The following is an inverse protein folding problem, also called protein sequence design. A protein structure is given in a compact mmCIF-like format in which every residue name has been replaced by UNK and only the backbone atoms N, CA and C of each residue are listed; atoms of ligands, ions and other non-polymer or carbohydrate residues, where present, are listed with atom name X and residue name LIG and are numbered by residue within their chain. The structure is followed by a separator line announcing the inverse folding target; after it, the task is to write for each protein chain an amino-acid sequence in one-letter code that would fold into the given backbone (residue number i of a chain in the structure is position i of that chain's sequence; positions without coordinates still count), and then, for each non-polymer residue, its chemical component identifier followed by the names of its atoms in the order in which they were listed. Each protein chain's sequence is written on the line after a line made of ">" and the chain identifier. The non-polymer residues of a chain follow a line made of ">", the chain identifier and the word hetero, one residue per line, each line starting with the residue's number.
data_IF_661478680656
#
_entry.id   IF_661478680656
#
_cell.length_a   1.000
_cell.length_b   1.000
_cell.length_c   1.000
_cell.angle_alpha   90.00
_cell.angle_beta   90.00
_cell.angle_gamma   90.00
#
_symmetry.space_group_name_H-M   'P 1'
#
loop_
_entity.id
_entity.type
_entity.pdbx_description
1 polymer ?
#
# COMPACT_ATOMS: atom_id res chain seq x y z
N UNK A 1 18.70 -14.61 37.97
CA UNK A 1 17.72 -13.62 37.79
C UNK A 1 17.12 -13.18 36.14
N UNK A 2 15.62 -12.78 36.38
CA UNK A 2 15.34 -12.70 34.61
C UNK A 2 15.38 -11.55 34.33
N UNK A 3 15.79 -10.30 33.29
CA UNK A 3 15.63 -9.30 32.85
C UNK A 3 15.04 -8.94 31.38
N UNK A 4 13.98 -8.78 31.12
CA UNK A 4 13.54 -8.74 30.03
C UNK A 4 12.90 -7.17 29.92
N UNK A 5 13.30 -6.71 28.53
CA UNK A 5 13.33 -5.68 28.26
C UNK A 5 12.54 -5.44 26.56
N UNK A 6 11.56 -4.55 26.04
CA UNK A 6 11.34 -4.60 24.82
C UNK A 6 9.75 -3.31 24.28
N UNK A 7 9.37 -3.30 23.68
CA UNK A 7 7.89 -2.74 23.35
C UNK A 7 7.42 -3.72 23.06
N UNK A 8 5.88 -3.53 24.17
CA UNK A 8 5.07 -4.28 24.33
C UNK A 8 4.03 -5.23 22.66
N UNK A 9 4.35 -5.79 21.90
CA UNK A 9 4.07 -5.22 20.41
C UNK A 9 2.66 -6.75 20.58
N UNK A 10 2.77 -7.77 21.63
CA UNK A 10 1.62 -8.58 21.21
C UNK A 10 0.81 -8.86 22.68
N UNK A 11 -0.05 -9.27 22.51
CA UNK A 11 -1.02 -10.15 23.27
C UNK A 11 -1.37 -11.12 23.75
N UNK A 12 0.35 -11.83 23.89
CA UNK A 12 0.18 -13.27 24.41
C UNK A 12 1.62 -13.51 24.42
N UNK A 13 2.02 -14.17 25.40
CA UNK A 13 3.35 -14.80 25.29
C UNK A 13 4.09 -14.43 26.92
N UNK A 14 5.64 -15.11 27.09
CA UNK A 14 6.31 -14.59 28.10
C UNK A 14 6.17 -13.17 29.13
N UNK A 15 6.32 -11.94 27.73
CA UNK A 15 6.43 -10.38 28.00
C UNK A 15 4.78 -10.26 28.43
N UNK A 16 3.91 -10.51 28.20
CA UNK A 16 2.53 -10.02 28.08
C UNK A 16 2.13 -10.52 28.91
N UNK A 17 2.45 -11.75 29.92
CA UNK A 17 2.14 -12.71 31.01
C UNK A 17 2.55 -12.07 31.89
N UNK A 18 3.88 -11.67 31.77
CA UNK A 18 4.83 -11.40 33.13
C UNK A 18 4.02 -9.20 33.49
N UNK A 19 3.52 -8.94 32.49
CA UNK A 19 2.74 -7.68 32.85
C UNK A 19 0.50 -7.81 33.14
N UNK A 20 0.41 -9.00 33.26
CA UNK A 20 -0.85 -8.89 33.12
C UNK A 20 -0.86 -10.06 34.24
N UNK A 21 -1.24 -11.67 33.57
CA UNK A 21 -1.84 -12.82 34.30
C UNK A 21 -0.59 -12.95 35.70
N UNK A 22 0.43 -12.82 35.45
CA UNK A 22 1.47 -13.17 35.70
C UNK A 22 2.58 -12.10 36.52
N UNK A 23 1.77 -10.95 36.75
CA UNK A 23 2.30 -9.66 37.14
C UNK A 23 2.72 -9.94 38.90
N UNK A 24 2.44 -9.95 39.68
CA UNK A 24 2.25 -10.66 41.07
C UNK A 24 4.05 -11.01 41.15
N UNK A 25 4.46 -11.95 40.40
CA UNK A 25 6.19 -12.53 39.97
C UNK A 25 7.17 -11.94 39.67
N UNK A 26 6.03 -10.86 38.75
CA UNK A 26 7.69 -9.84 38.40
C UNK A 26 7.24 -8.42 38.88
N UNK A 27 8.78 -7.23 38.77
CA UNK A 27 8.68 -6.10 39.25
C UNK A 27 8.49 -5.48 37.64
N UNK A 28 7.46 -5.21 37.64
CA UNK A 28 7.47 -4.32 36.11
C UNK A 28 7.58 -2.70 36.05
N UNK A 29 8.21 -2.37 35.13
CA UNK A 29 8.56 -0.99 34.90
C UNK A 29 7.42 -0.72 33.34
N UNK A 30 6.75 0.78 33.45
CA UNK A 30 6.44 1.00 32.31
C UNK A 30 7.10 2.13 32.08
N UNK A 31 7.52 3.14 30.93
CA UNK A 31 8.30 3.62 30.17
C UNK A 31 7.07 4.43 29.00
N UNK A 32 6.96 5.37 29.22
CA UNK A 32 6.27 6.54 28.47
C UNK A 32 7.19 7.14 27.68
N UNK A 33 7.67 7.00 26.63
CA UNK A 33 8.38 7.81 25.25
C UNK A 33 7.97 9.07 25.49
N UNK A 34 7.02 9.85 25.59
CA UNK A 34 6.83 11.18 25.97
C UNK A 34 7.79 11.97 27.13
N UNK A 35 8.14 11.08 28.19
CA UNK A 35 8.63 11.35 29.43
C UNK A 35 10.10 11.18 29.30
N UNK A 36 10.75 10.64 28.03
CA UNK A 36 12.40 10.38 27.74
C UNK A 36 12.97 11.37 26.99
N UNK A 37 13.95 11.65 27.62
CA UNK A 37 15.17 12.46 26.83
C UNK A 37 15.55 11.88 25.35
N UNK A 38 15.52 10.79 25.16
CA UNK A 38 15.85 9.74 24.70
C UNK A 38 15.14 9.52 23.41
N UNK A 39 13.92 10.03 23.33
CA UNK A 39 12.44 10.32 22.68
C UNK A 39 12.41 11.06 21.53
N UNK A 40 12.82 11.69 20.64
CA UNK A 40 12.53 13.50 20.15
C UNK A 40 10.97 13.84 19.66
N UNK A 41 10.51 15.01 20.31
CA UNK A 41 9.37 15.63 19.90
C UNK A 41 8.55 15.32 18.51
N UNK A 42 9.97 15.09 17.82
CA UNK A 42 9.56 15.04 16.11
C UNK A 42 9.38 13.98 15.79
N UNK A 43 9.61 12.73 16.30
CA UNK A 43 9.54 11.37 16.57
C UNK A 43 8.17 11.40 16.97
N UNK A 44 7.93 11.52 18.29
CA UNK A 44 6.32 11.58 18.82
C UNK A 44 5.19 12.20 17.66
N UNK A 45 5.15 13.60 17.42
CA UNK A 45 4.52 14.16 16.61
C UNK A 45 4.36 13.60 14.90
N UNK A 46 5.50 12.91 14.29
CA UNK A 46 5.60 11.90 13.16
C UNK A 46 4.29 10.80 13.37
N UNK A 47 4.32 10.29 14.70
CA UNK A 47 3.69 8.98 14.81
C UNK A 47 2.17 9.48 15.19
N UNK A 48 1.80 10.60 15.64
CA UNK A 48 0.34 11.31 16.14
C UNK A 48 -0.18 11.68 14.84
N UNK A 49 0.46 12.42 13.79
CA UNK A 49 0.68 12.98 12.12
C UNK A 49 0.04 11.46 11.18
N UNK A 50 0.61 10.38 11.29
CA UNK A 50 1.12 9.26 10.78
C UNK A 50 -0.25 8.01 10.92
N UNK A 51 -0.65 8.45 12.33
CA UNK A 51 -1.26 6.94 12.72
C UNK A 51 -2.27 6.77 13.59
N UNK A 52 -2.05 8.47 14.84
CA UNK A 52 -3.10 8.98 15.57
C UNK A 52 -2.53 8.52 16.67
N UNK A 53 -3.20 9.62 17.33
CA UNK A 53 -2.62 9.45 19.13
C UNK A 53 -3.56 8.07 19.69
N UNK A 54 -4.10 7.92 19.37
CA UNK A 54 -5.31 6.52 19.75
C UNK A 54 -4.71 5.33 19.19
N UNK A 55 -4.11 5.44 18.23
CA UNK A 55 -3.46 4.18 17.52
C UNK A 55 -2.68 3.05 18.38
N UNK A 56 -3.00 1.80 17.52
CA UNK A 56 -1.73 1.16 18.69
C UNK A 56 -0.03 0.68 18.08
N UNK A 57 0.18 1.75 17.26
CA UNK A 57 0.93 2.34 16.68
C UNK A 57 2.07 3.17 17.91
N UNK A 58 1.28 4.29 18.41
CA UNK A 58 1.50 4.99 19.43
C UNK A 58 1.48 4.46 20.78
N UNK A 59 0.50 3.98 21.25
CA UNK A 59 0.56 2.86 22.35
C UNK A 59 1.59 2.26 22.44
N UNK A 60 1.92 1.31 21.61
CA UNK A 60 3.27 0.28 21.53
C UNK A 60 4.44 1.25 21.31
N UNK A 61 4.88 2.23 20.48
CA UNK A 61 6.03 2.83 20.11
C UNK A 61 6.63 4.05 20.59
N UNK A 62 5.35 4.84 21.33
CA UNK A 62 5.44 6.34 22.22
C UNK A 62 5.07 5.69 23.58
N UNK A 63 3.77 5.39 24.11
CA UNK A 63 3.15 5.64 25.20
C UNK A 63 3.48 4.13 25.81
N UNK A 64 4.34 3.64 25.01
CA UNK A 64 5.53 1.98 26.06
C UNK A 64 3.96 0.58 26.46
N UNK A 65 2.34 1.55 25.71
CA UNK A 65 1.66 0.22 26.49
C UNK A 65 1.47 -1.15 25.42
N UNK A 66 0.56 -1.26 25.63
CA UNK A 66 0.37 -3.26 24.92
C UNK A 66 -0.78 -2.52 23.98
N UNK A 67 -1.17 -2.94 22.71
CA UNK A 67 -2.18 -2.66 22.13
C UNK A 67 -3.51 -3.56 22.44
N UNK A 68 -4.55 -2.25 21.82
CA UNK A 68 -5.37 -3.18 22.51
C UNK A 68 -6.37 -4.23 21.54
N UNK A 69 -6.98 -4.96 21.89
CA UNK A 69 -7.20 -6.30 21.86
C UNK A 69 -7.99 -6.67 20.62
N UNK A 70 -8.57 -5.69 19.70
CA UNK A 70 -9.30 -6.01 18.72
C UNK A 70 -9.07 -5.34 17.14
N UNK A 71 -7.71 -4.32 17.14
CA UNK A 71 -7.14 -3.36 16.29
C UNK A 71 -5.73 -3.97 15.22
N UNK A 72 -5.86 -5.30 15.39
CA UNK A 72 -5.03 -5.71 14.51
C UNK A 72 -4.91 -5.76 12.57
N UNK A 73 -6.04 -4.81 12.44
CA UNK A 73 -6.34 -4.43 11.19
C UNK A 73 -5.56 -3.62 11.03
N UNK A 74 -4.78 -3.13 9.85
CA UNK A 74 -4.13 -2.32 9.02
C UNK A 74 -4.88 -0.97 8.40
N UNK A 75 -5.62 -1.47 7.95
CA UNK A 75 -6.65 -0.12 7.06
C UNK A 75 -8.22 -0.23 7.69
N UNK A 76 -8.87 0.36 8.15
CA UNK A 76 -10.14 0.13 9.23
C UNK A 76 -10.85 0.16 7.79
N UNK A 77 -12.02 -0.50 8.11
CA UNK A 77 -13.37 -0.66 6.99
C UNK A 77 -13.94 0.57 6.67
N UNK A 78 -14.24 1.87 7.75
CA UNK A 78 -14.80 3.13 7.26
C UNK A 78 -13.99 4.23 6.63
N UNK A 79 -12.58 3.91 6.86
CA UNK A 79 -12.18 4.18 5.67
C UNK A 79 -12.02 4.25 4.72
N UNK A 80 -12.54 2.81 4.29
CA UNK A 80 -12.69 2.23 3.07
C UNK A 80 -13.63 2.37 2.47
N UNK A 81 -15.36 2.21 3.10
CA UNK A 81 -15.99 2.69 3.07
C UNK A 81 -16.25 4.45 2.65
N UNK A 82 -15.66 5.35 3.50
CA UNK A 82 -15.62 6.67 3.49
C UNK A 82 -15.26 7.29 2.11
N UNK A 83 -14.20 6.68 1.21
CA UNK A 83 -13.41 6.57 -0.33
C UNK A 83 -14.33 6.33 -1.27
N UNK A 84 -15.24 5.09 -0.85
CA UNK A 84 -16.41 4.69 -1.40
C UNK A 84 -17.38 5.73 -1.73
N UNK A 85 -17.47 6.04 -0.66
CA UNK A 85 -18.75 6.76 -1.00
C UNK A 85 -18.60 8.47 -1.23
N UNK A 86 -17.17 9.22 -1.51
CA UNK A 86 -16.65 10.18 -1.62
C UNK A 86 -17.64 10.61 -3.15
N UNK A 87 -17.89 11.51 -4.14
CA UNK A 87 -18.11 11.80 -5.05
C UNK A 87 -17.01 12.20 -5.76
N UNK A 88 -17.34 11.67 -7.31
CA UNK A 88 -15.81 12.01 -7.99
C UNK A 88 -16.37 12.65 -9.13
N UNK A 89 -15.71 14.15 -9.22
CA UNK A 89 -15.94 15.19 -10.50
C UNK A 89 -14.92 14.60 -11.48
N UNK A 90 -14.75 14.04 -12.70
CA UNK A 90 -13.63 14.07 -13.16
C UNK A 90 -13.46 14.86 -14.44
N UNK A 91 -11.68 15.18 -14.32
CA UNK A 91 -11.32 16.45 -14.92
C UNK A 91 -11.19 15.95 -16.85
N UNK A 92 -11.09 16.93 -17.25
CA UNK A 92 -11.36 16.36 -18.70
C UNK A 92 -10.00 16.25 -19.32
N UNK A 93 -8.53 16.49 -18.46
CA UNK A 93 -7.33 16.42 -18.48
C UNK A 93 -6.82 16.16 -17.32
N UNK A 94 -6.98 14.51 -16.91
CA UNK A 94 -5.92 14.15 -15.41
C UNK A 94 -4.50 14.45 -15.41
N UNK A 95 -4.19 15.13 -13.95
CA UNK A 95 -2.55 15.69 -14.26
C UNK A 95 -2.25 13.57 -13.53
N UNK A 96 -2.40 13.13 -13.20
CA UNK A 96 -2.26 11.75 -12.46
C UNK A 96 -3.06 10.55 -13.93
N UNK A 97 -2.46 9.72 -14.41
CA UNK A 97 -2.74 8.50 -14.69
C UNK A 97 -1.54 7.47 -14.70
N UNK A 98 -1.89 6.53 -13.27
CA UNK A 98 -1.01 5.10 -13.45
C UNK A 98 -2.25 3.91 -13.76
N UNK A 99 -1.38 3.00 -14.22
CA UNK A 99 -1.83 1.43 -14.39
C UNK A 99 -1.31 0.54 -13.66
N UNK A 100 -1.84 -0.17 -12.92
CA UNK A 100 -1.11 -1.25 -11.94
C UNK A 100 -1.70 -2.85 -12.70
N UNK A 101 -0.89 -3.73 -12.40
CA UNK A 101 -1.51 -4.81 -12.43
C UNK A 101 -1.26 -6.03 -11.77
N UNK A 102 -1.84 -6.89 -10.95
CA UNK A 102 -0.99 -7.68 -10.54
C UNK A 102 -1.60 -9.22 -11.24
N UNK A 103 -0.30 -10.11 -11.52
CA UNK A 103 -0.57 -10.88 -12.42
C UNK A 103 -0.27 -12.36 -11.74
N UNK A 104 -1.27 -12.99 -11.96
CA UNK A 104 -1.32 -14.37 -12.08
C UNK A 104 -1.76 -14.98 -12.67
N UNK A 105 -1.09 -16.39 -13.08
CA UNK A 105 -1.11 -17.23 -14.54
C UNK A 105 -1.76 -18.41 -14.30
N UNK A 106 -1.83 -19.20 -12.86
CA UNK A 106 -2.00 -20.40 -12.34
C UNK A 106 -3.06 -20.52 -11.22
N UNK A 107 -4.11 -21.28 -11.15
CA UNK A 107 -4.92 -21.57 -9.88
C UNK A 107 -5.98 -20.43 -9.84
N UNK A 108 -6.65 -20.39 -8.57
CA UNK A 108 -7.60 -19.40 -8.55
C UNK A 108 -7.27 -17.98 -8.20
N UNK A 109 -6.25 -17.79 -8.22
CA UNK A 109 -5.81 -16.40 -8.15
C UNK A 109 -6.03 -15.55 -8.88
N UNK A 110 -6.88 -14.35 -9.39
CA UNK A 110 -6.62 -13.82 -10.47
C UNK A 110 -5.63 -12.93 -11.16
N UNK A 111 -5.58 -12.42 -12.55
CA UNK A 111 -4.60 -11.32 -12.92
C UNK A 111 -5.82 -10.05 -13.03
N UNK A 112 -5.59 -8.66 -12.19
CA UNK A 112 -6.43 -7.74 -12.01
C UNK A 112 -5.39 -6.58 -12.75
N UNK A 113 -6.13 -6.13 -13.66
CA UNK A 113 -5.46 -4.93 -14.36
C UNK A 113 -6.26 -3.69 -13.56
N UNK A 114 -6.07 -2.44 -13.13
CA UNK A 114 -6.74 -1.04 -12.84
C UNK A 114 -5.90 -0.26 -13.48
N UNK A 115 -6.67 0.96 -13.23
CA UNK A 115 -5.81 2.25 -13.19
C UNK A 115 -6.31 3.65 -12.34
N UNK A 116 -5.71 4.61 -12.21
CA UNK A 116 -6.37 5.80 -11.57
C UNK A 116 -6.18 6.64 -12.40
N UNK A 117 -7.14 7.81 -12.88
CA UNK A 117 -7.25 9.55 -12.77
C UNK A 117 -7.30 10.17 -11.91
N UNK A 118 -6.34 10.99 -11.59
CA UNK A 118 -5.85 11.82 -10.48
C UNK A 118 -6.92 10.96 -9.12
N UNK A 119 -7.84 11.37 -8.48
CA UNK A 119 -8.47 10.72 -7.68
C UNK A 119 -9.06 9.11 -7.66
N UNK A 120 -9.40 8.76 -8.92
CA UNK A 120 -10.59 7.96 -8.62
C UNK A 120 -9.91 6.40 -9.55
N UNK A 121 -9.89 5.19 -8.85
CA UNK A 121 -9.54 4.32 -9.33
C UNK A 121 -10.43 3.66 -9.66
N UNK A 122 -10.47 2.76 -10.74
CA UNK A 122 -11.33 1.94 -11.82
C UNK A 122 -10.81 0.47 -11.92
N UNK A 123 -11.20 -0.55 -11.85
CA UNK A 123 -10.83 -1.93 -12.83
C UNK A 123 -11.00 -2.00 -13.85
N UNK A 124 -10.20 -1.79 -14.61
CA UNK A 124 -10.66 -2.44 -16.47
C UNK A 124 -10.68 -3.58 -16.44
N UNK A 125 -9.41 -5.21 -15.86
CA UNK A 125 -9.83 -6.44 -16.44
C UNK A 125 -9.41 -6.88 -14.92
N UNK A 126 -10.55 -8.09 -15.02
CA UNK A 126 -10.27 -9.34 -13.91
C UNK A 126 -10.41 -10.69 -14.06
N UNK A 127 -9.49 -11.74 -14.29
CA UNK A 127 -9.58 -12.75 -15.05
C UNK A 127 -8.51 -13.75 -14.20
N UNK A 128 -8.94 -15.02 -14.10
CA UNK A 128 -8.43 -16.23 -13.77
C UNK A 128 -8.03 -16.76 -14.63
N UNK A 129 -6.55 -17.40 -14.78
CA UNK A 129 -5.85 -18.39 -15.68
C UNK A 129 -5.25 -17.95 -17.04
N UNK A 130 -4.93 -16.44 -16.52
CA UNK A 130 -4.37 -15.06 -18.46
C UNK A 130 -3.13 -16.01 -18.35
N UNK A 131 -2.91 -16.02 -19.60
CA UNK A 131 -1.26 -16.03 -20.23
C UNK A 131 -0.68 -14.23 -19.88
N UNK A 132 0.28 -14.72 -19.89
CA UNK A 132 1.16 -13.24 -19.94
C UNK A 132 0.92 -12.70 -20.56
N UNK A 133 1.17 -12.85 -22.15
CA UNK A 133 1.01 -12.38 -23.85
C UNK A 133 -0.47 -11.22 -23.96
N UNK A 134 -1.15 -12.18 -23.27
CA UNK A 134 -2.69 -11.62 -23.07
C UNK A 134 -2.88 -10.15 -22.33
N UNK A 135 -2.45 -10.66 -21.51
CA UNK A 135 -2.17 -9.59 -19.97
C UNK A 135 -1.28 -8.47 -20.44
N UNK A 136 -0.51 -8.53 -21.25
CA UNK A 136 0.57 -7.39 -21.89
C UNK A 136 -0.25 -6.99 -22.70
N UNK A 137 -0.36 -7.53 -23.68
CA UNK A 137 -1.79 -6.81 -24.84
C UNK A 137 -3.13 -6.19 -24.13
N UNK A 138 -3.75 -6.76 -23.09
CA UNK A 138 -4.75 -5.92 -22.65
C UNK A 138 -4.59 -4.69 -21.98
N UNK A 139 -2.80 -4.39 -21.38
CA UNK A 139 -2.57 -3.29 -20.49
C UNK A 139 -2.25 -2.15 -21.55
N UNK A 140 -1.38 -2.71 -22.87
CA UNK A 140 -1.05 -2.39 -23.92
C UNK A 140 -3.00 -1.55 -24.35
N UNK A 141 -4.10 -1.96 -24.84
CA UNK A 141 -5.41 -1.86 -25.07
C UNK A 141 -6.04 -0.88 -23.87
N UNK A 142 -5.51 -0.76 -22.67
CA UNK A 142 -5.75 0.38 -21.61
C UNK A 142 -5.04 1.39 -21.77
N UNK A 143 -4.29 1.17 -22.19
CA UNK A 143 -3.19 2.80 -22.57
C UNK A 143 -3.43 3.46 -23.25
N UNK A 144 -3.51 2.53 -24.39
CA UNK A 144 -4.17 3.63 -26.13
C UNK A 144 -5.41 3.79 -25.79
N UNK A 145 -6.05 3.28 -25.03
CA UNK A 145 -7.87 3.34 -24.75
C UNK A 145 -7.28 5.37 -23.66
N UNK A 146 -6.63 5.35 -23.00
CA UNK A 146 -6.61 6.41 -21.81
C UNK A 146 -5.86 7.49 -23.17
N UNK A 147 -4.91 6.98 -23.77
CA UNK A 147 -4.24 8.21 -24.57
C UNK A 147 -5.02 8.76 -25.59
N UNK A 148 -5.92 7.84 -26.16
CA UNK A 148 -7.42 8.64 -26.78
C UNK A 148 -7.65 9.45 -26.24
N UNK A 149 -8.60 8.71 -24.83
CA UNK A 149 -9.64 9.30 -24.24
C UNK A 149 -9.44 10.79 -24.01
N UNK A 150 -8.02 11.12 -23.37
CA UNK A 150 -7.70 12.02 -22.85
C UNK A 150 -6.87 13.25 -23.65
N UNK A 151 -7.00 12.67 -24.78
CA UNK A 151 -5.80 13.31 -26.11
C UNK A 151 -4.08 13.56 -25.65
N UNK A 152 -3.18 12.46 -25.13
CA UNK A 152 -2.44 12.44 -24.62
C UNK A 152 -1.25 12.86 -25.57
N UNK A 153 -0.31 13.43 -25.84
CA UNK A 153 0.44 13.65 -26.74
C UNK A 153 2.42 13.57 -26.07
N UNK A 154 2.97 13.14 -26.95
CA UNK A 154 4.42 12.78 -26.52
C UNK A 154 5.04 13.93 -25.99
N UNK A 155 4.91 15.30 -26.41
CA UNK A 155 6.16 16.89 -26.12
C UNK A 155 5.37 17.16 -25.25
N UNK A 156 4.05 17.34 -24.20
CA UNK A 156 3.82 17.81 -23.82
C UNK A 156 3.34 17.02 -22.33
N UNK A 157 3.03 15.54 -22.64
CA UNK A 157 2.08 14.81 -21.38
C UNK A 157 3.52 13.37 -20.53
N UNK A 158 3.24 13.58 -19.39
CA UNK A 158 4.43 12.37 -19.07
C UNK A 158 3.41 11.25 -19.56
N UNK A 159 4.38 10.44 -19.75
CA UNK A 159 4.56 8.62 -19.88
C UNK A 159 3.28 8.41 -18.73
N UNK A 160 2.61 7.12 -18.94
CA UNK A 160 2.24 6.34 -17.79
C UNK A 160 2.92 5.49 -17.01
N UNK A 161 2.99 5.57 -15.96
CA UNK A 161 3.37 4.90 -15.05
C UNK A 161 2.79 3.15 -15.03
N UNK A 162 3.20 2.51 -15.72
CA UNK A 162 2.35 1.15 -15.66
C UNK A 162 3.35 0.00 -14.39
N UNK A 163 2.84 0.13 -13.42
CA UNK A 163 3.46 -0.94 -12.66
C UNK A 163 2.94 -2.15 -12.21
N UNK A 164 3.78 -3.09 -12.19
CA UNK A 164 3.28 -4.96 -12.42
C UNK A 164 4.27 -5.65 -11.35
N UNK A 165 3.66 -6.23 -10.89
CA UNK A 165 4.13 -7.53 -9.77
C UNK A 165 4.28 -8.13 -10.46
N UNK A 166 6.21 -8.51 -10.00
CA UNK A 166 7.27 -8.94 -10.92
C UNK A 166 7.69 -9.84 -10.08
N UNK A 167 6.63 -10.63 -9.33
CA UNK A 167 6.45 -11.72 -8.41
C UNK A 167 6.60 -12.88 -9.41
N UNK A 168 7.29 -13.55 -9.54
CA UNK A 168 7.42 -14.77 -10.60
C UNK A 168 6.96 -14.78 -11.78
N UNK A 169 5.78 -14.90 -12.34
CA UNK A 169 4.98 -15.14 -13.70
C UNK A 169 4.97 -13.50 -13.98
N UNK A 170 4.86 -13.08 -13.41
CA UNK A 170 4.56 -10.78 -13.97
C UNK A 170 6.04 -10.34 -14.75
N UNK A 171 7.47 -11.04 -14.27
CA UNK A 171 8.14 -10.82 -15.57
C UNK A 171 7.84 -10.73 -16.94
N UNK A 172 7.21 -11.98 -17.05
CA UNK A 172 7.05 -12.45 -18.15
C UNK A 172 5.98 -10.84 -19.58
N UNK A 173 4.87 -10.72 -18.57
CA UNK A 173 4.61 -9.51 -18.97
C UNK A 173 5.32 -7.81 -19.05
N UNK A 174 6.31 -7.85 -17.97
CA UNK A 174 7.50 -7.03 -18.25
C UNK A 174 8.34 -6.62 -19.37
N UNK A 175 8.88 -7.99 -19.63
CA UNK A 175 9.43 -8.48 -20.63
C UNK A 175 8.86 -8.01 -22.17
N UNK A 176 7.22 -8.46 -22.48
CA UNK A 176 6.42 -8.17 -23.02
C UNK A 176 6.53 -7.03 -23.48
N UNK A 177 6.30 -6.35 -22.92
CA UNK A 177 5.79 -4.33 -22.73
C UNK A 177 7.21 -4.11 -23.18
N UNK A 178 7.96 -4.57 -22.85
CA UNK A 178 9.27 -3.65 -23.19
C UNK A 178 9.88 -3.95 -24.22
N UNK A 179 9.17 -5.14 -25.07
CA UNK A 179 9.58 -5.80 -26.11
C UNK A 179 8.79 -4.79 -27.12
N UNK A 180 7.45 -4.50 -26.51
CA UNK A 180 6.65 -3.95 -27.46
C UNK A 180 6.97 -2.19 -27.89
N UNK A 181 7.28 -2.06 -26.99
CA UNK A 181 7.79 -0.51 -26.62
C UNK A 181 9.64 -0.31 -27.69
N UNK A 182 10.24 -1.18 -27.33
CA UNK A 182 11.50 -1.36 -28.46
C UNK A 182 11.15 -0.93 -29.83
N UNK A 183 9.94 -2.37 -30.06
CA UNK A 183 9.53 -2.05 -31.71
C UNK A 183 8.91 -1.28 -32.57
N UNK A 184 8.52 -0.40 -31.41
CA UNK A 184 7.87 0.60 -31.86
C UNK A 184 7.69 2.15 -30.67
N UNK A 185 8.99 2.79 -30.35
CA UNK A 185 9.16 3.56 -29.43
C UNK A 185 7.99 5.07 -29.51
N UNK A 186 7.82 5.44 -30.98
CA UNK A 186 6.81 6.23 -31.25
C UNK A 186 5.84 6.39 -31.32
N UNK A 187 5.33 5.01 -31.28
CA UNK A 187 3.34 4.93 -30.94
C UNK A 187 3.66 4.46 -29.39
N UNK A 188 4.36 4.11 -28.61
CA UNK A 188 4.18 3.14 -27.64
C UNK A 188 5.27 4.71 -26.31
N UNK A 189 5.16 5.75 -26.99
CA UNK A 189 5.83 6.76 -26.05
C UNK A 189 5.35 6.85 -24.28
N UNK A 190 4.27 6.87 -24.42
CA UNK A 190 3.53 6.68 -23.46
C UNK A 190 3.51 5.84 -22.13
N UNK A 191 4.43 4.58 -22.71
CA UNK A 191 4.34 3.46 -21.90
C UNK A 191 5.94 3.90 -20.74
N UNK A 192 6.01 3.72 -19.55
CA UNK A 192 6.61 3.88 -18.63
C UNK A 192 6.61 2.48 -17.51
N UNK A 193 7.34 1.36 -17.74
CA UNK A 193 6.98 0.11 -16.96
C UNK A 193 7.98 -0.14 -15.67
N UNK A 194 7.47 -0.07 -14.47
CA UNK A 194 7.84 -0.23 -13.58
C UNK A 194 7.30 -1.94 -13.04
N UNK A 195 8.41 -2.60 -12.80
CA UNK A 195 8.27 -3.70 -12.00
C UNK A 195 8.49 -3.80 -10.40
N UNK A 196 7.41 -3.96 -9.71
CA UNK A 196 7.55 -4.07 -8.62
C UNK A 196 7.44 -5.51 -7.96
N UNK A 197 8.30 -5.55 -6.79
CA UNK A 197 8.29 -6.51 -5.95
C UNK A 197 7.82 -6.33 -4.65
N UNK A 198 6.44 -7.57 -4.51
CA UNK A 198 6.03 -7.82 -2.94
C UNK A 198 6.58 -8.40 -1.61
N UNK A 199 6.60 -8.12 -0.99
CA UNK A 199 6.98 -8.72 0.34
C UNK A 199 8.63 -8.53 0.68
N UNK A 200 9.40 -7.51 -0.39
CA UNK A 200 11.11 -7.33 -0.29
C UNK A 200 11.15 -6.68 0.74
N UNK A 201 12.19 -6.85 1.24
CA UNK A 201 12.86 -6.12 2.83
C UNK A 201 12.95 -4.76 2.33
N UNK A 202 12.86 -4.17 2.96
CA UNK A 202 13.47 -2.46 2.54
C UNK A 202 14.09 -1.69 3.61
N UNK A 203 14.87 -0.96 3.01
CA UNK A 203 15.42 0.01 4.34
C UNK A 203 14.66 1.35 4.25
N UNK A 204 13.51 0.73 5.38
CA UNK A 204 12.60 1.95 5.96
C UNK A 204 12.39 1.87 7.67
N UNK A 205 12.18 3.36 8.24
CA UNK A 205 12.37 3.12 9.90
C UNK A 205 11.08 2.45 10.09
N UNK A 206 10.29 2.46 9.35
CA UNK A 206 8.66 2.09 10.03
C UNK A 206 8.09 0.77 9.50
N UNK A 207 8.56 0.49 8.37
CA UNK A 207 7.81 -0.51 7.72
C UNK A 207 8.96 -1.47 7.18
N UNK A 208 8.61 -2.99 7.53
CA UNK A 208 9.32 -4.19 7.62
C UNK A 208 10.26 -4.43 5.85
N UNK A 209 9.24 -4.28 4.97
CA UNK A 209 8.85 -4.97 3.93
C UNK A 209 7.77 -3.89 2.88
N UNK A 210 8.10 -3.93 1.35
CA UNK A 210 7.40 -3.25 0.21
C UNK A 210 6.10 -3.21 0.45
N UNK A 211 5.28 -4.52 0.84
CA UNK A 211 3.94 -4.39 0.68
C UNK A 211 3.53 -3.67 2.01
N UNK A 212 3.94 -3.80 2.53
CA UNK A 212 3.96 -2.70 4.48
C UNK A 212 3.64 -1.08 3.51
N UNK A 213 4.72 -1.29 3.04
CA UNK A 213 5.03 -0.01 2.99
C UNK A 213 4.09 0.86 1.59
N UNK A 214 3.70 -0.08 0.51
CA UNK A 214 2.46 0.19 -0.31
C UNK A 214 0.87 0.24 0.45
N UNK A 215 0.64 -0.60 1.66
CA UNK A 215 0.02 -0.32 2.20
C UNK A 215 0.12 0.87 3.12
N UNK A 216 0.67 1.34 3.46
CA UNK A 216 1.06 2.58 4.25
C UNK A 216 0.74 3.88 3.41
N UNK A 217 1.21 3.81 1.93
CA UNK A 217 0.71 4.81 1.03
C UNK A 217 -0.91 4.61 0.61
N UNK A 218 -1.01 3.75 0.76
CA UNK A 218 -2.57 3.67 0.62
C UNK A 218 -3.62 4.75 2.23
N UNK A 219 -3.11 3.84 3.00
CA UNK A 219 -3.96 4.33 4.21
C UNK A 219 -3.93 5.85 4.00
N UNK A 220 -2.53 6.61 3.73
CA UNK A 220 -1.96 7.75 3.72
C UNK A 220 -3.24 8.42 2.65
N UNK A 221 -3.65 7.96 1.54
CA UNK A 221 -4.76 8.72 0.47
C UNK A 221 -5.70 8.48 1.22
N UNK A 222 -6.28 7.28 1.91
CA UNK A 222 -7.70 7.35 2.88
C UNK A 222 -7.62 8.41 3.74
N UNK A 223 -6.71 8.48 4.64
CA UNK A 223 -6.57 9.17 5.45
C UNK A 223 -7.61 10.36 5.72
N UNK A 224 -8.80 10.68 6.91
CA UNK A 224 -9.73 11.70 6.40
C UNK A 224 -9.78 12.95 7.10
N UNK A 225 -8.17 12.94 7.81
CA UNK A 225 -7.71 14.17 8.43
C UNK A 225 -6.30 14.20 7.73
N UNK A 226 -5.53 15.54 7.86
CA UNK A 226 -4.21 16.07 7.56
C UNK A 226 -3.24 15.75 8.39
N UNK A 227 -2.08 16.05 8.06
CA UNK A 227 -1.18 16.15 9.04
C UNK A 227 -1.22 16.93 10.74
N UNK A 228 -1.82 17.90 10.78
CA UNK A 228 -2.18 18.78 11.93
C UNK A 228 -3.73 17.86 12.36
N UNK A 229 -4.08 17.01 11.66
CA UNK A 229 -5.59 16.37 12.75
C UNK A 229 -6.89 17.29 11.67
N UNK A 230 -6.70 18.42 10.86
CA UNK A 230 -7.84 19.03 10.36
C UNK A 230 -8.90 18.03 9.53
N UNK A 231 -9.61 17.83 9.28
CA UNK A 231 -10.65 17.24 8.12
C UNK A 231 -9.68 17.57 6.78
N UNK A 232 -10.23 16.40 5.70
CA UNK A 232 -9.70 16.90 4.67
C UNK A 232 -10.02 15.81 4.10
N UNK A 233 -10.90 15.94 2.86
CA UNK A 233 -11.34 15.32 1.59
C UNK A 233 -9.99 13.69 1.08
N UNK A 234 -10.63 12.77 1.23
CA UNK A 234 -9.68 11.41 0.91
C UNK A 234 -9.01 11.96 -0.30
N UNK A 235 -7.65 11.39 -0.75
CA UNK A 235 -6.98 11.62 -1.80
C UNK A 235 -7.10 10.57 -3.23
N UNK A 236 -7.74 9.29 -2.59
CA UNK A 236 -8.47 8.20 -3.60
C UNK A 236 -9.88 7.94 -3.26
N UNK A 237 -10.25 7.53 -4.18
CA UNK A 237 -11.67 7.45 -4.14
C UNK A 237 -11.49 5.68 -5.25
N UNK A 238 -11.61 4.83 -4.27
CA UNK A 238 -12.01 2.88 -4.58
C UNK A 238 -13.16 3.24 -4.78
N UNK A 239 -12.77 1.91 -6.05
CA UNK A 239 -14.28 1.20 -6.80
C UNK A 239 -15.10 0.60 -5.57
N UNK A 240 -16.38 0.79 -5.87
CA UNK A 240 -17.32 0.39 -4.85
C UNK A 240 -17.50 -1.62 -5.68
N UNK A 241 -16.44 -2.19 -5.00
CA UNK A 241 -15.87 -3.66 -5.60
C UNK A 241 -16.41 -4.87 -3.91
N UNK A 242 -17.11 -5.32 -3.91
CA UNK A 242 -16.94 -6.25 -2.21
C UNK A 242 -15.58 -6.61 -1.91
N UNK A 243 -14.82 -7.39 -2.85
CA UNK A 243 -13.49 -7.96 -2.50
C UNK A 243 -12.51 -7.29 -2.23
N UNK A 244 -12.76 -6.32 -2.74
CA UNK A 244 -11.51 -5.22 -2.52
C UNK A 244 -11.53 -4.27 -1.32
N UNK A 245 -12.99 -4.52 -1.03
CA UNK A 245 -13.74 -3.91 0.64
C UNK A 245 -12.94 -5.23 1.50
N UNK A 246 -13.40 -6.28 1.40
CA UNK A 246 -12.77 -7.04 2.35
C UNK A 246 -10.90 -7.38 2.76
N UNK A 247 -10.68 -7.14 1.03
CA UNK A 247 -8.95 -7.77 0.95
C UNK A 247 -8.13 -6.49 1.80
N UNK A 248 -8.83 -5.01 1.79
CA UNK A 248 -8.30 -3.93 2.31
C UNK A 248 -8.74 -3.41 3.67
N UNK A 249 -9.82 -4.42 4.20
CA UNK A 249 -10.10 -3.84 5.62
C UNK A 249 -10.11 -5.21 6.57
N UNK A 250 -9.66 -6.40 5.42
CA UNK A 250 -9.27 -7.31 6.61
C UNK A 250 -8.42 -7.82 6.83
N UNK A 251 -7.07 -6.80 5.98
CA UNK A 251 -5.68 -6.96 6.43
C UNK A 251 -5.37 -6.30 7.44
N UNK A 252 -5.03 -8.09 8.05
CA UNK A 252 -4.20 -7.47 9.49
C UNK A 252 -2.08 -7.25 9.47
N UNK A 253 -1.84 -6.72 10.67
CA UNK A 253 -0.63 -6.25 10.83
C UNK A 253 -0.21 -6.65 12.57
N UNK A 254 1.26 -7.01 12.31
CA UNK A 254 1.80 -7.02 13.32
C UNK A 254 3.11 -5.98 13.68
N UNK A 255 3.70 -5.94 14.82
CA UNK A 255 4.88 -4.99 15.00
C UNK A 255 5.98 -6.36 15.27
N UNK A 256 7.13 -6.16 14.19
CA UNK A 256 8.38 -7.06 14.40
C UNK A 256 9.00 -6.78 15.65
N UNK A 257 9.98 -7.71 15.79
CA UNK A 257 10.52 -7.59 17.04
C UNK A 257 11.61 -5.90 16.84
N UNK A 258 12.10 -5.65 15.18
CA UNK A 258 12.47 -4.06 15.19
C UNK A 258 11.88 -3.06 15.59
N UNK A 259 10.89 -3.51 15.77
CA UNK A 259 9.34 -2.49 15.77
C UNK A 259 8.84 -1.80 14.48
N UNK A 260 9.09 -2.26 13.74
CA UNK A 260 8.87 -2.28 12.64
C UNK A 260 7.25 -2.70 12.01
N UNK A 261 6.30 -2.12 11.73
CA UNK A 261 5.08 -2.33 10.87
C UNK A 261 5.40 -3.66 9.91
N UNK A 262 4.61 -4.73 9.94
CA UNK A 262 4.43 -5.49 8.92
C UNK A 262 3.64 -6.04 8.69
N UNK A 263 2.23 -5.80 7.11
CA UNK A 263 0.82 -6.62 7.14
C UNK A 263 1.16 -7.80 6.69
N UNK A 264 0.27 -8.65 7.34
CA UNK A 264 0.20 -10.05 7.26
C UNK A 264 0.43 -10.18 5.34
N UNK A 265 1.33 -11.41 5.01
CA UNK A 265 1.81 -12.04 3.64
C UNK A 265 0.16 -12.86 3.00
N UNK A 266 0.28 -12.62 1.96
CA UNK A 266 -0.73 -13.66 1.49
C UNK A 266 -0.56 -15.27 1.35
N UNK A 267 0.26 -15.83 2.16
CA UNK A 267 0.53 -17.35 2.96
C UNK A 267 -0.26 -17.09 3.95
N UNK A 268 -0.24 -15.88 5.03
CA UNK A 268 -0.74 -15.85 6.13
C UNK A 268 -2.39 -15.90 5.96
N UNK A 269 -2.70 -14.91 5.10
CA UNK A 269 -3.72 -14.89 4.66
C UNK A 269 -4.67 -16.17 4.26
N UNK A 270 -4.06 -16.13 3.03
CA UNK A 270 -4.76 -18.15 2.67
C UNK A 270 -4.71 -19.19 4.00
N UNK A 271 -3.84 -19.22 4.77
CA UNK A 271 -3.74 -20.20 6.16
C UNK A 271 -4.93 -19.97 7.21
N UNK A 272 -5.79 -18.46 6.80
CA UNK A 272 -6.54 -18.46 8.09
C UNK A 272 -7.77 -18.59 6.80
N UNK A 273 -7.49 -18.84 5.77
CA UNK A 273 -9.00 -19.14 4.82
C UNK A 273 -9.60 -17.74 3.89
N UNK A 274 -8.82 -16.96 4.46
CA UNK A 274 -8.55 -15.49 3.23
C UNK A 274 -7.93 -15.81 1.81
N UNK A 275 -9.20 -15.42 1.20
CA UNK A 275 -8.33 -15.21 -0.88
C UNK A 275 -7.59 -14.72 -0.52
N UNK A 276 -6.50 -14.78 -1.95
CA UNK A 276 -5.49 -13.76 -2.16
C UNK A 276 -5.92 -12.42 -2.26
N UNK A 277 -5.45 -11.41 -2.11
CA UNK A 277 -5.72 -10.01 -1.92
C UNK A 277 -5.33 -9.38 -3.57
N UNK A 278 -5.94 -9.51 -4.65
CA UNK A 278 -5.29 -9.83 -5.64
C UNK A 278 -5.88 -8.49 -6.53
N UNK A 279 -7.16 -7.86 -6.09
CA UNK A 279 -7.85 -6.38 -6.46
C UNK A 279 -7.12 -5.37 -4.93
N UNK A 280 -6.61 -5.71 -3.79
CA UNK A 280 -6.23 -4.84 -3.07
C UNK A 280 -4.90 -4.90 -3.55
N UNK A 281 -3.88 -5.71 -3.85
CA UNK A 281 -2.67 -6.03 -4.34
C UNK A 281 -2.42 -4.85 -5.99
N UNK A 282 -3.30 -4.53 -7.04
CA UNK A 282 -3.83 -4.20 -8.14
C UNK A 282 -3.30 -2.57 -7.87
N UNK A 283 -4.92 -2.14 -6.45
CA UNK A 283 -4.94 -0.85 -5.92
C UNK A 283 -3.63 -0.50 -5.43
N UNK A 284 -2.89 -1.29 -4.75
CA UNK A 284 -1.69 -0.58 -3.92
C UNK A 284 -0.28 -0.24 -5.55
N UNK A 285 -0.30 -0.83 -5.81
CA UNK A 285 0.66 -1.06 -7.43
C UNK A 285 0.01 0.37 -8.50
N UNK A 286 -1.18 0.43 -7.99
CA UNK A 286 -2.00 2.07 -8.52
C UNK A 286 -1.58 3.28 -7.58
N UNK A 287 -1.33 3.03 -6.79
CA UNK A 287 -0.89 4.35 -5.53
C UNK A 287 0.42 4.15 -5.25
N UNK A 288 1.32 3.51 -5.33
CA UNK A 288 2.46 3.62 -5.60
C UNK A 288 3.33 4.86 -6.18
N UNK A 289 3.72 5.64 -5.20
CA UNK A 289 3.97 6.84 -6.12
C UNK A 289 5.32 6.55 -6.93
N UNK A 290 5.31 7.23 -8.22
CA UNK A 290 6.67 6.89 -9.24
C UNK A 290 7.53 8.46 -8.57
N UNK A 291 9.38 7.96 -8.59
CA UNK A 291 10.24 8.83 -8.05
C UNK A 291 10.44 8.98 -10.16
N UNK A 292 10.66 10.78 -10.38
CA UNK A 292 10.78 11.25 -11.75
C UNK A 292 11.93 11.66 -11.55
N UNK A 293 13.24 11.87 -11.52
CA UNK A 293 14.28 13.07 -12.11
C UNK A 293 13.82 13.82 -11.83
N UNK A 294 13.73 15.08 -11.34
CA UNK A 294 13.68 16.49 -11.82
C UNK A 294 14.00 17.15 -13.28
N UNK A 295 13.08 16.99 -14.41
CA UNK A 295 13.98 17.37 -15.46
C UNK A 295 14.70 18.96 -14.93
N UNK A 296 15.97 18.60 -15.73
CA UNK A 296 16.82 19.61 -15.21
C UNK A 296 16.37 21.19 -16.39
N UNK A 297 15.71 22.08 -15.55
CA UNK A 297 14.98 23.11 -16.31
C UNK A 297 16.19 23.76 -17.05
N UNK A 298 16.11 23.69 -18.51
CA UNK A 298 17.15 23.96 -19.48
C UNK A 298 17.79 25.26 -18.97
N UNK A 299 18.90 25.50 -19.02
CA UNK A 299 19.24 26.95 -18.95
C UNK A 299 19.14 27.12 -20.56
N UNK A 300 18.54 28.08 -20.80
CA UNK A 300 18.25 28.91 -22.25
C UNK A 300 19.39 29.64 -22.14
#
# INVERSE_FOLDING_TARGET
>A
KLLMCGNPTQLSGFFYDSHNKNREQYSTFHIDGRNSTRVSQEFVQTIINMYGEDSDVFRVRVAGDFPLAEDDIYIPLPMVEKSIATEYFPRRHPQIIHIGCDVARFGTDKTVIGYRTDEKVQFFKKRVGQDTMKTADDIVSLGMLLVYQYGLKPDIDEPIPIKIDDGGVGGGVVDRLRQIKRNNPERFWWMEIYPVKFGKKIRHKFFDDSTTYMMSVLKKLLQPFDDNGLPKDVEIILPDDDALVAQISGRKYEMTENSKIRVESKKVMKARGVPSPDEADCVLLICLPVKRPKKKKGAT
#
